data_IF_440323219090
#
_entry.id   IF_440323219090
#
_cell.length_a   1.000
_cell.length_b   1.000
_cell.length_c   1.000
_cell.angle_alpha   90.00
_cell.angle_beta   90.00
_cell.angle_gamma   90.00
#
_symmetry.space_group_name_H-M   'P 1'
#
loop_
_entity.id
_entity.type
_entity.pdbx_description
1 polymer ?
#
# COMPACT_ATOMS: atom_id res chain seq x y z
N UNK A 1 13.05 2.63 -15.91
CA UNK A 1 12.54 0.78 -15.54
C UNK A 1 11.17 1.41 -15.60
N UNK A 2 10.58 0.26 -16.54
CA UNK A 2 9.05 0.48 -16.84
C UNK A 2 8.19 -0.92 -17.10
N UNK A 3 7.03 -0.84 -15.82
CA UNK A 3 6.12 -2.05 -15.80
C UNK A 3 5.10 -2.11 -17.07
N UNK A 4 5.85 -3.16 -17.99
CA UNK A 4 5.24 -3.09 -19.49
C UNK A 4 3.80 -3.22 -19.40
N UNK A 5 3.35 -4.08 -18.61
CA UNK A 5 1.58 -4.71 -18.94
C UNK A 5 1.30 -2.92 -18.13
N UNK A 6 1.05 -2.07 -17.42
CA UNK A 6 0.71 -0.80 -16.85
C UNK A 6 1.21 0.06 -17.28
N UNK A 7 1.97 0.30 -17.79
CA UNK A 7 3.22 1.38 -18.79
C UNK A 7 3.67 2.36 -17.52
N UNK A 8 3.52 1.85 -16.25
CA UNK A 8 4.08 2.56 -15.43
C UNK A 8 5.73 2.56 -14.93
N UNK A 9 6.66 3.75 -15.13
CA UNK A 9 7.79 3.98 -15.28
C UNK A 9 8.16 4.39 -13.86
N UNK A 10 9.38 3.89 -13.42
CA UNK A 10 10.59 4.73 -12.90
C UNK A 10 11.92 4.86 -12.75
N UNK A 11 12.48 5.77 -12.48
CA UNK A 11 13.95 6.53 -12.88
C UNK A 11 14.82 6.38 -11.85
N UNK A 12 16.34 6.41 -11.63
CA UNK A 12 16.80 7.11 -10.54
C UNK A 12 18.20 7.33 -10.99
N UNK A 13 18.61 8.30 -10.58
CA UNK A 13 20.15 9.16 -11.12
C UNK A 13 21.01 9.21 -10.32
N UNK A 14 20.87 8.73 -9.19
CA UNK A 14 21.61 9.30 -7.88
C UNK A 14 22.42 8.48 -7.52
N UNK A 15 23.45 7.44 -7.48
CA UNK A 15 24.19 6.85 -7.41
C UNK A 15 25.47 6.27 -8.27
N UNK A 16 26.63 5.93 -7.70
CA UNK A 16 27.79 5.77 -8.08
C UNK A 16 27.75 4.05 -9.19
N UNK A 17 26.87 3.46 -8.86
CA UNK A 17 26.63 2.21 -8.97
C UNK A 17 25.66 1.45 -9.84
N UNK A 18 25.33 1.34 -10.95
CA UNK A 18 24.23 0.96 -11.74
C UNK A 18 23.08 -0.11 -11.30
N UNK A 19 23.82 -0.93 -10.04
CA UNK A 19 23.03 -1.95 -9.39
C UNK A 19 22.22 -1.36 -8.11
N UNK A 20 22.79 -0.70 -7.41
CA UNK A 20 22.03 0.09 -6.97
C UNK A 20 20.91 1.46 -7.40
N UNK A 21 20.80 1.80 -8.47
CA UNK A 21 20.15 2.73 -9.22
C UNK A 21 18.99 1.23 -9.21
N UNK A 22 19.53 0.30 -10.02
CA UNK A 22 18.40 -0.31 -10.47
C UNK A 22 17.33 -1.24 -9.03
N UNK A 23 17.91 -1.70 -8.35
CA UNK A 23 17.36 -1.55 -6.88
C UNK A 23 16.57 -0.52 -6.53
N UNK A 24 16.82 1.08 -6.61
CA UNK A 24 15.93 1.75 -6.08
C UNK A 24 14.69 2.00 -7.39
N UNK A 25 15.31 2.16 -8.68
CA UNK A 25 14.03 2.08 -9.26
C UNK A 25 13.12 1.07 -9.45
N UNK A 26 13.44 0.20 -8.93
CA UNK A 26 12.88 -1.34 -9.19
C UNK A 26 11.48 -1.16 -7.57
N UNK A 27 12.17 -0.48 -6.70
CA UNK A 27 11.42 0.01 -5.22
C UNK A 27 10.28 1.07 -5.83
N UNK A 28 10.84 1.85 -6.27
CA UNK A 28 9.97 3.26 -6.63
C UNK A 28 8.82 2.21 -7.76
N UNK A 29 9.61 1.57 -8.49
CA UNK A 29 8.23 1.19 -9.50
C UNK A 29 7.33 0.56 -8.82
N UNK A 30 7.65 -0.39 -7.65
CA UNK A 30 6.72 -1.38 -6.48
C UNK A 30 5.75 -0.47 -6.44
N UNK A 31 6.00 0.14 -5.52
CA UNK A 31 5.65 1.35 -4.77
C UNK A 31 4.79 1.90 -5.99
N UNK A 32 4.64 2.49 -6.73
CA UNK A 32 4.10 3.39 -7.81
C UNK A 32 2.83 2.18 -8.29
N UNK A 33 3.06 1.20 -9.05
CA UNK A 33 1.98 -0.11 -8.41
C UNK A 33 1.34 -0.41 -7.62
N UNK A 34 1.74 -0.21 -6.32
CA UNK A 34 0.97 -0.75 -4.98
C UNK A 34 0.19 0.57 -5.20
N UNK A 35 0.03 1.59 -5.24
CA UNK A 35 -0.96 3.12 -5.39
C UNK A 35 -1.54 2.65 -6.15
N UNK A 36 -1.31 2.64 -7.60
CA UNK A 36 -1.93 2.81 -8.83
C UNK A 36 -2.87 1.47 -9.37
N UNK A 37 -2.90 0.52 -8.98
CA UNK A 37 -3.13 -0.74 -9.43
C UNK A 37 -4.15 -1.12 -8.61
N UNK A 38 -5.23 -1.62 -8.50
CA UNK A 38 -6.05 -2.74 -7.39
C UNK A 38 -6.27 -3.84 -8.38
N UNK A 39 -6.52 -4.61 -7.24
CA UNK A 39 -7.04 -6.11 -7.27
C UNK A 39 -8.09 -5.95 -6.87
N UNK A 40 -8.96 -7.05 -7.53
CA UNK A 40 -9.70 -7.00 -6.79
C UNK A 40 -10.07 -9.05 -5.76
N UNK A 41 -10.75 -8.18 -4.60
CA UNK A 41 -10.54 -9.12 -3.12
C UNK A 41 -11.76 -8.88 -2.67
N UNK A 42 -11.48 -9.52 -1.41
CA UNK A 42 -13.41 -9.91 -0.55
C UNK A 42 -12.40 -9.52 0.34
N UNK A 43 -13.54 -8.92 1.23
CA UNK A 43 -13.34 -8.57 2.74
C UNK A 43 -13.18 -10.05 4.20
N UNK A 44 -14.20 -10.85 3.19
CA UNK A 44 -13.94 -12.47 3.98
C UNK A 44 -12.87 -13.05 3.61
N UNK A 45 -12.14 -12.94 2.32
CA UNK A 45 -10.87 -13.32 2.00
C UNK A 45 -9.87 -13.25 3.04
N UNK A 46 -8.65 -14.55 3.28
CA UNK A 46 -7.76 -14.85 4.20
C UNK A 46 -6.65 -13.49 3.67
N UNK A 47 -6.46 -12.86 4.54
CA UNK A 47 -5.10 -11.67 4.09
C UNK A 47 -3.91 -12.96 3.79
N UNK A 48 -2.86 -12.25 3.14
CA UNK A 48 -2.14 -13.39 2.63
C UNK A 48 -1.16 -13.55 3.84
N UNK A 49 -0.52 -14.65 3.36
CA UNK A 49 0.64 -14.86 4.52
C UNK A 49 1.94 -13.78 4.88
N UNK A 50 2.39 -13.13 3.51
CA UNK A 50 3.32 -11.80 4.15
C UNK A 50 2.78 -11.06 4.92
N UNK A 51 1.06 -10.15 4.80
CA UNK A 51 0.57 -9.45 5.58
C UNK A 51 0.22 -10.37 6.68
N UNK A 52 -0.42 -11.34 7.16
CA UNK A 52 -0.40 -12.01 8.76
C UNK A 52 1.31 -11.78 9.28
N UNK A 53 2.30 -12.28 8.57
CA UNK A 53 3.86 -12.85 9.39
C UNK A 53 3.99 -10.85 9.92
N UNK A 54 3.65 -10.05 8.92
CA UNK A 54 3.70 -8.56 9.65
C UNK A 54 2.65 -7.96 10.41
N UNK A 55 1.92 -8.60 11.29
CA UNK A 55 0.76 -8.28 11.63
C UNK A 55 0.79 -8.69 12.78
N UNK A 56 1.29 -7.84 13.91
CA UNK A 56 1.68 -8.27 15.77
C UNK A 56 0.43 -7.67 16.53
N UNK A 57 -0.47 -8.55 16.98
CA UNK A 57 -1.21 -7.88 18.47
C UNK A 57 -1.81 -6.92 17.57
N UNK A 58 -2.79 -6.43 16.55
CA UNK A 58 -3.27 -5.63 15.37
C UNK A 58 -2.18 -4.38 14.91
N UNK A 59 -0.76 -4.76 15.48
CA UNK A 59 0.27 -3.26 14.80
C UNK A 59 0.93 -4.08 13.43
N UNK A 60 1.03 -3.40 12.35
CA UNK A 60 1.78 -3.83 11.50
C UNK A 60 2.92 -3.01 11.66
N UNK A 61 3.93 -4.38 11.38
CA UNK A 61 5.24 -4.27 11.45
C UNK A 61 6.26 -3.93 10.10
N UNK A 62 6.42 -3.18 10.15
CA UNK A 62 7.10 -2.80 8.37
C UNK A 62 7.84 -1.62 8.58
N UNK A 63 8.92 -1.62 7.99
CA UNK A 63 9.71 -0.59 7.97
C UNK A 63 9.25 0.13 5.74
N UNK A 64 8.92 1.81 5.57
CA UNK A 64 8.71 1.83 4.45
C UNK A 64 9.76 1.80 3.52
N UNK A 65 11.11 1.21 3.71
CA UNK A 65 12.42 1.26 2.82
C UNK A 65 11.99 -0.38 2.66
N UNK A 66 11.50 -1.07 3.38
CA UNK A 66 11.44 -2.59 3.29
C UNK A 66 11.30 -3.21 1.89
N UNK A 67 11.79 -4.19 1.48
CA UNK A 67 11.40 -4.89 0.21
C UNK A 67 9.85 -5.48 0.18
N UNK A 68 9.51 -5.78 0.79
CA UNK A 68 8.14 -6.09 1.26
C UNK A 68 6.83 -5.03 1.22
N UNK A 69 7.30 -3.69 1.82
CA UNK A 69 6.57 -2.51 1.96
C UNK A 69 5.34 -2.33 1.16
N UNK A 70 5.65 -2.32 -0.72
CA UNK A 70 5.22 -2.17 -1.72
C UNK A 70 3.54 -3.41 -1.66
N UNK A 71 4.39 -4.39 -1.49
CA UNK A 71 3.21 -5.51 -1.66
C UNK A 71 2.31 -5.11 -0.43
N UNK A 72 2.70 -4.85 0.84
CA UNK A 72 1.80 -5.42 1.61
C UNK A 72 0.88 -3.79 1.11
N UNK A 73 1.16 -2.65 0.86
CA UNK A 73 0.63 -1.41 0.96
C UNK A 73 -0.30 -1.43 -0.40
N UNK A 74 0.02 -2.69 -1.25
CA UNK A 74 -0.98 -2.59 -2.33
C UNK A 74 -2.10 -3.40 -2.17
N UNK A 75 -2.03 -4.50 -0.98
CA UNK A 75 -3.07 -5.52 -0.42
C UNK A 75 -3.62 -4.28 0.59
N UNK A 76 -3.25 -3.24 1.48
CA UNK A 76 -3.94 -2.99 2.52
C UNK A 76 -4.99 -2.24 1.37
N UNK A 77 -4.54 -1.36 0.33
CA UNK A 77 -5.33 -0.88 -0.42
C UNK A 77 -6.35 -1.08 -1.24
N UNK A 78 -6.02 -2.73 -1.32
CA UNK A 78 -7.34 -3.42 -2.07
C UNK A 78 -8.32 -3.69 -1.02
N UNK A 79 -7.98 -4.13 0.32
CA UNK A 79 -9.06 -4.14 1.00
C UNK A 79 -9.94 -2.88 1.25
N UNK A 80 -9.14 -2.07 1.66
CA UNK A 80 -9.92 -0.69 1.69
C UNK A 80 -10.75 -0.28 0.64
N UNK A 81 -10.37 -0.97 -1.14
CA UNK A 81 -11.14 -0.44 -1.81
C UNK A 81 -12.28 -1.48 -1.50
N UNK A 82 -12.81 -2.64 -1.74
CA UNK A 82 -13.52 -4.19 -1.05
C UNK A 82 -13.88 -3.49 0.16
N UNK A 83 -14.06 -2.63 1.06
CA UNK A 83 -14.40 -1.87 2.31
C UNK A 83 -15.34 -0.45 1.69
N UNK A 84 -15.04 -0.54 0.43
CA UNK A 84 -15.89 0.99 -0.33
C UNK A 84 -15.01 2.40 0.54
N UNK A 85 -13.73 1.93 0.88
CA UNK A 85 -12.74 2.88 1.74
C UNK A 85 -13.13 3.40 2.60
N UNK A 86 -14.33 2.31 3.61
CA UNK A 86 -14.28 2.38 5.29
C UNK A 86 -12.67 1.28 5.95
N UNK A 87 -11.93 2.61 6.34
CA UNK A 87 -11.46 2.14 7.02
C UNK A 87 -10.91 0.92 8.78
N UNK A 88 -12.56 0.95 8.82
CA UNK A 88 -12.50 0.02 9.97
C UNK A 88 -13.03 -0.80 9.19
N UNK A 89 -13.81 -1.30 8.42
CA UNK A 89 -14.13 -2.37 8.32
C UNK A 89 -12.74 -3.04 7.55
N UNK A 90 -11.92 -2.72 6.53
CA UNK A 90 -10.77 -2.66 5.82
C UNK A 90 -9.79 -3.50 7.35
N UNK A 91 -9.25 -2.27 8.12
CA UNK A 91 -8.93 -2.84 9.50
C UNK A 91 -9.07 -4.55 10.63
N UNK A 92 -10.68 -4.40 10.41
CA UNK A 92 -10.88 -5.24 10.59
C UNK A 92 -10.39 -6.81 9.84
N UNK A 93 -11.00 -7.14 8.70
CA UNK A 93 -10.69 -7.87 7.78
C UNK A 93 -9.17 -7.98 7.61
N UNK A 94 -8.32 -7.14 7.75
CA UNK A 94 -6.91 -7.15 7.96
C UNK A 94 -6.25 -7.17 9.35
N UNK A 95 -6.72 -8.33 10.39
CA UNK A 95 -6.57 -8.43 11.47
C UNK A 95 -5.53 -7.08 12.14
N UNK A 96 -6.02 -6.14 11.90
CA UNK A 96 -5.20 -4.77 12.66
C UNK A 96 -6.08 -3.43 13.38
N UNK A 97 -5.31 -2.65 13.89
CA UNK A 97 -5.83 -1.65 14.06
C UNK A 97 -6.43 -0.39 13.33
N UNK A 98 -7.25 0.50 13.15
CA UNK A 98 -7.98 0.96 11.90
C UNK A 98 -6.74 2.43 11.91
N UNK A 99 -6.21 2.56 13.27
CA UNK A 99 -5.42 3.60 13.73
C UNK A 99 -3.94 3.09 13.36
N UNK A 100 -3.48 1.78 13.19
CA UNK A 100 -2.49 1.32 12.84
C UNK A 100 -2.58 1.27 10.99
N UNK A 101 -3.54 0.75 10.44
CA UNK A 101 -3.70 1.24 9.00
C UNK A 101 -3.47 2.22 8.96
N UNK A 102 -4.32 3.27 8.99
CA UNK A 102 -3.92 4.21 8.64
C UNK A 102 -2.47 5.19 8.59
N UNK A 103 -2.04 4.69 9.86
CA UNK A 103 -0.62 5.21 10.11
C UNK A 103 -0.04 4.61 9.04
N UNK A 104 0.00 3.36 8.54
CA UNK A 104 0.39 2.86 7.53
C UNK A 104 0.42 3.59 6.50
N UNK A 105 -0.62 3.48 5.96
CA UNK A 105 -0.53 4.51 4.61
C UNK A 105 -0.35 5.82 4.35
N UNK A 106 0.02 6.49 5.93
CA UNK A 106 1.00 7.67 5.87
C UNK A 106 2.43 7.67 5.39
N UNK A 107 2.88 6.06 5.45
CA UNK A 107 4.62 5.53 5.25
C UNK A 107 4.53 5.58 4.29
N UNK A 108 3.21 6.27 3.11
CA UNK A 108 3.66 6.60 1.48
C UNK A 108 2.59 7.80 1.10
N UNK A 109 2.92 8.60 1.30
CA UNK A 109 1.93 9.59 1.07
C UNK A 109 1.10 9.74 -0.09
N UNK A 110 1.02 9.76 -1.30
CA UNK A 110 0.61 9.54 -2.41
C UNK A 110 -0.38 8.03 -2.17
N UNK A 111 0.27 7.52 -1.26
CA UNK A 111 -1.19 6.60 -1.00
C UNK A 111 -2.14 6.52 0.22
N UNK A 112 -1.66 7.42 1.31
CA UNK A 112 -2.51 8.23 1.60
C UNK A 112 -3.57 9.26 1.59
N UNK A 113 -3.00 10.08 0.34
CA UNK A 113 -3.64 11.31 -0.49
C UNK A 113 -4.75 10.98 -1.33
N UNK A 114 -4.28 9.93 -2.35
CA UNK A 114 -5.66 8.86 -2.22
C UNK A 114 -6.28 7.83 -1.88
N UNK A 115 -6.27 7.47 -0.72
CA UNK A 115 -7.15 6.78 0.19
C UNK A 115 -8.20 7.99 0.83
N UNK A 116 -8.08 9.39 1.02
CA UNK A 116 -8.63 10.62 1.44
C UNK A 116 -9.61 11.30 0.09
N UNK A 117 -8.88 10.91 -1.31
CA UNK A 117 -9.47 11.44 -2.32
C UNK A 117 -10.85 10.45 -2.56
N UNK A 118 -10.62 9.16 -2.22
CA UNK A 118 -11.73 8.32 -2.77
C UNK A 118 -12.79 8.32 -1.65
N UNK A 119 -12.12 8.32 -0.65
CA UNK A 119 -13.24 8.57 0.94
C UNK A 119 -14.17 10.18 0.71
N UNK A 120 -13.55 11.08 0.20
CA UNK A 120 -14.21 12.09 -0.07
C UNK A 120 -15.25 12.20 -1.18
N UNK A 121 -14.77 11.63 -2.15
CA UNK A 121 -15.59 10.82 -3.69
C UNK A 121 -16.99 10.31 -3.15
N UNK A 122 -16.97 9.27 -1.88
CA UNK A 122 -18.17 8.85 -1.23
C UNK A 122 -18.83 9.59 -0.07
N UNK A 123 -18.42 10.60 -0.03
CA UNK A 123 -18.78 11.54 1.45
C UNK A 123 -18.61 11.33 2.77
N UNK A 124 -17.36 10.26 2.73
CA UNK A 124 -17.02 10.17 4.00
C UNK A 124 -15.56 11.25 4.22
N UNK A 125 -15.35 11.39 5.83
CA UNK A 125 -14.62 12.13 6.23
C UNK A 125 -13.03 12.39 5.93
N UNK A 126 -12.52 12.52 5.58
CA UNK A 126 -10.84 12.81 4.95
C UNK A 126 -10.31 12.31 6.36
N UNK A 127 -9.42 11.71 6.76
CA UNK A 127 -8.35 11.17 8.11
C UNK A 127 -7.14 11.89 7.85
N UNK A 128 -6.88 12.54 9.05
CA UNK A 128 -5.49 13.15 9.06
C UNK A 128 -4.60 13.02 9.95
#
# INVERSE_FOLDING_TARGET
LTHQPTKISAEANERRSQAENRQVAIFRLRLRLAVQVRCETRLDASPSSRWKSRVRGGKIAVNPAHADFPSLLAEGLDYLAAADWDAKLAAQALSCSTTQLVRFLKDEPTAFQQFNQQRAERGLRPLT
#
